data_IF_599820810240
#
_entry.id   IF_599820810240
#
_cell.length_a   1.000
_cell.length_b   1.000
_cell.length_c   1.000
_cell.angle_alpha   90.00
_cell.angle_beta   90.00
_cell.angle_gamma   90.00
#
_symmetry.space_group_name_H-M   'P 1'
#
loop_
_entity.id
_entity.type
_entity.pdbx_description
1 polymer ?
#
# COMPACT_ATOMS: atom_id res chain seq x y z
N UNK A 1 10.46 18.76 -1.30
CA UNK A 1 11.46 20.26 -2.06
C UNK A 1 12.62 20.15 -3.03
N UNK A 2 12.36 21.14 -4.08
CA UNK A 2 13.62 20.70 -5.09
C UNK A 2 14.65 21.12 -4.74
N UNK A 3 16.07 20.64 -4.61
CA UNK A 3 17.23 20.78 -4.48
C UNK A 3 18.46 19.67 -4.55
N UNK A 4 19.63 19.99 -4.02
CA UNK A 4 20.49 18.61 -4.40
C UNK A 4 21.02 18.58 -2.66
N UNK A 5 20.68 17.08 -2.39
CA UNK A 5 21.12 17.09 -0.86
C UNK A 5 22.34 16.00 -1.19
N UNK A 6 23.37 16.83 -0.21
CA UNK A 6 24.72 16.05 -0.15
C UNK A 6 24.70 15.03 1.08
N UNK A 7 24.01 14.93 1.44
CA UNK A 7 23.61 13.95 3.13
C UNK A 7 22.37 12.58 2.76
N UNK A 8 22.52 11.63 3.44
CA UNK A 8 21.95 9.79 3.02
C UNK A 8 20.37 10.47 2.58
N UNK A 9 19.76 9.55 2.03
CA UNK A 9 18.29 9.71 1.89
C UNK A 9 18.36 8.46 1.74
N UNK A 10 16.82 8.60 2.92
CA UNK A 10 16.63 6.84 2.86
C UNK A 10 15.18 6.91 2.47
N UNK A 11 15.07 5.39 1.83
CA UNK A 11 13.71 5.56 0.84
C UNK A 11 12.91 4.35 1.53
N UNK A 12 11.18 4.86 2.15
CA UNK A 12 10.78 3.93 2.72
C UNK A 12 9.40 3.39 1.65
N UNK A 13 9.41 2.15 1.26
CA UNK A 13 8.64 1.71 0.07
C UNK A 13 7.42 0.73 0.49
N UNK A 14 6.29 0.89 0.37
CA UNK A 14 4.66 0.22 0.32
C UNK A 14 4.99 -1.01 -0.87
N UNK A 15 5.14 -2.07 0.27
CA UNK A 15 5.34 -3.05 -0.87
C UNK A 15 3.64 -3.66 -1.37
N UNK A 16 3.66 -3.22 -2.89
CA UNK A 16 2.36 -3.46 -3.18
C UNK A 16 1.22 -2.54 -2.66
N UNK A 17 1.48 -1.72 -2.31
CA UNK A 17 0.57 -0.63 -1.82
C UNK A 17 -1.31 -0.84 -1.74
N UNK A 18 -1.52 -0.51 -3.54
CA UNK A 18 -2.62 -0.59 -3.30
C UNK A 18 -3.62 -1.93 -3.68
N UNK A 19 -3.09 -3.28 -3.88
CA UNK A 19 -3.35 -4.75 -3.51
C UNK A 19 -3.67 -4.68 -2.16
N UNK A 20 -2.80 -4.20 -1.43
CA UNK A 20 -2.60 -4.56 0.22
C UNK A 20 -3.94 -3.86 0.70
N UNK A 21 -3.80 -2.43 0.02
CA UNK A 21 -5.12 -1.60 0.64
C UNK A 21 -6.53 -2.22 -0.23
N UNK A 22 -6.77 -2.90 -0.87
CA UNK A 22 -7.88 -3.51 -1.58
C UNK A 22 -8.35 -4.95 -0.54
N UNK A 23 -7.22 -5.25 -0.16
CA UNK A 23 -7.45 -6.88 0.68
C UNK A 23 -7.62 -6.16 2.20
N UNK A 24 -6.89 -5.52 2.66
CA UNK A 24 -6.82 -4.76 4.15
C UNK A 24 -8.44 -4.19 4.77
N UNK A 25 -9.06 -3.66 3.40
CA UNK A 25 -9.90 -2.90 3.71
C UNK A 25 -11.28 -3.61 3.35
N UNK A 26 -11.03 -4.61 2.57
CA UNK A 26 -11.53 -5.38 2.14
C UNK A 26 -12.47 -5.01 0.68
N UNK A 27 -12.21 -4.04 -0.36
CA UNK A 27 -12.14 -3.25 -1.10
C UNK A 27 -13.06 -4.07 -2.41
N UNK A 28 -14.20 -3.99 -2.60
CA UNK A 28 -14.84 -5.20 -4.11
C UNK A 28 -15.53 -4.60 -4.59
N UNK A 29 -16.10 -5.29 -5.58
CA UNK A 29 -17.79 -4.83 -6.14
C UNK A 29 -19.25 -5.10 -4.73
N UNK A 30 -18.65 -6.75 -5.03
CA UNK A 30 -19.53 -7.25 -4.27
C UNK A 30 -19.61 -6.78 -2.81
N UNK A 31 -18.72 -6.19 -1.97
CA UNK A 31 -18.90 -5.44 -0.42
C UNK A 31 -19.26 -4.33 -0.61
N UNK A 32 -18.87 -3.10 -1.67
CA UNK A 32 -19.10 -2.10 -1.91
C UNK A 32 -21.25 -1.68 -1.44
N UNK A 33 -21.48 -0.78 -0.68
CA UNK A 33 -23.12 -0.40 -0.24
C UNK A 33 -23.14 0.29 -1.31
N UNK A 34 -24.77 -0.01 -2.23
CA UNK A 34 -24.29 0.89 -3.14
C UNK A 34 -26.36 1.42 -2.93
N UNK A 35 -27.11 0.71 -1.55
CA UNK A 35 -28.36 0.76 -1.10
C UNK A 35 -28.57 1.34 0.40
N UNK A 36 -28.51 1.65 1.47
CA UNK A 36 -28.59 1.97 2.67
C UNK A 36 -29.12 0.76 3.95
N UNK A 37 -30.34 0.28 2.35
CA UNK A 37 -31.18 -1.15 2.94
C UNK A 37 -30.27 -1.97 3.55
N UNK A 38 -29.15 -2.16 2.51
CA UNK A 38 -28.09 -3.13 2.82
C UNK A 38 -27.57 -3.71 3.68
N UNK A 39 -27.09 -2.59 4.73
CA UNK A 39 -26.63 -2.03 5.83
C UNK A 39 -27.94 -2.53 6.96
N UNK A 40 -29.11 -2.29 6.40
CA UNK A 40 -30.19 -1.92 7.74
C UNK A 40 -29.94 -2.89 8.58
N UNK A 41 -29.52 -3.20 9.85
CA UNK A 41 -29.24 -3.48 11.05
C UNK A 41 -28.13 -4.01 11.53
N UNK A 42 -27.10 -3.48 10.31
CA UNK A 42 -25.36 -3.99 10.86
C UNK A 42 -25.20 -2.69 11.47
N UNK A 43 -24.21 -3.16 12.37
CA UNK A 43 -23.42 -2.12 13.07
C UNK A 43 -22.86 -1.28 12.07
N UNK A 44 -22.54 0.11 12.84
CA UNK A 44 -21.23 0.68 12.34
C UNK A 44 -19.27 0.19 12.26
N UNK A 45 -19.79 -0.77 13.25
CA UNK A 45 -18.29 -1.51 13.56
C UNK A 45 -18.17 -2.43 12.46
N UNK A 46 -19.01 -3.10 11.87
CA UNK A 46 -19.26 -4.37 10.32
C UNK A 46 -18.93 -2.98 9.27
N UNK A 47 -18.91 -2.10 8.77
CA UNK A 47 -18.58 -1.09 7.76
C UNK A 47 -17.70 -0.16 8.06
N UNK A 48 -17.12 -0.28 6.40
CA UNK A 48 -15.85 0.82 6.36
C UNK A 48 -16.33 1.59 6.12
N UNK A 49 -15.81 3.19 5.97
CA UNK A 49 -16.85 4.17 5.81
C UNK A 49 -15.22 5.32 5.26
N UNK A 50 -15.38 5.44 3.81
CA UNK A 50 -14.25 6.07 3.21
C UNK A 50 -15.08 7.81 2.65
N UNK A 51 -14.27 8.81 2.74
CA UNK A 51 -14.79 10.50 3.05
C UNK A 51 -14.17 10.51 1.78
N UNK A 52 -14.54 11.20 0.78
CA UNK A 52 -14.24 11.46 -0.36
C UNK A 52 -14.38 12.63 -0.59
N UNK A 53 -14.15 14.46 -0.16
CA UNK A 53 -14.59 15.46 0.21
C UNK A 53 -16.35 15.29 0.02
N UNK A 54 -17.04 15.70 -0.47
CA UNK A 54 -19.04 15.68 -0.78
C UNK A 54 -19.19 13.74 -0.83
N UNK A 55 -18.02 13.35 -1.43
CA UNK A 55 -19.08 11.65 -1.60
C UNK A 55 -18.39 10.97 -0.55
N UNK A 56 -19.18 9.80 -0.35
CA UNK A 56 -18.87 8.99 0.85
C UNK A 56 -19.17 7.56 0.49
N UNK A 57 -18.24 6.70 -0.15
CA UNK A 57 -18.20 5.25 -0.26
C UNK A 57 -18.47 4.39 1.20
N UNK A 58 -19.04 3.25 0.78
CA UNK A 58 -19.08 2.04 2.14
C UNK A 58 -18.94 0.73 2.06
N UNK A 59 -18.16 -0.11 1.85
CA UNK A 59 -17.86 -1.25 2.05
C UNK A 59 -17.94 -2.22 3.58
N UNK A 60 -19.09 -3.20 3.22
CA UNK A 60 -18.87 -4.23 4.22
C UNK A 60 -17.72 -4.75 4.79
N UNK A 61 -17.28 -5.63 6.05
CA UNK A 61 -16.36 -5.85 6.13
C UNK A 61 -16.12 -7.35 6.19
N UNK A 62 -14.80 -8.03 6.29
CA UNK A 62 -15.09 -9.89 5.79
C UNK A 62 -15.82 -10.66 6.62
N UNK A 63 -16.21 -9.99 8.32
CA UNK A 63 -17.17 -10.99 8.88
C UNK A 63 -18.64 -11.14 8.17
N UNK A 64 -19.25 -9.23 7.01
CA UNK A 64 -20.44 -9.86 6.71
C UNK A 64 -20.25 -10.22 5.30
N UNK A 65 -19.27 -9.94 4.85
CA UNK A 65 -18.72 -10.43 2.95
C UNK A 65 -17.08 -10.41 3.18
N UNK A 66 -16.59 -11.48 2.14
CA UNK A 66 -15.55 -11.54 1.98
C UNK A 66 -15.26 -10.80 0.42
N UNK A 67 -14.36 -10.10 0.15
CA UNK A 67 -14.28 -9.63 -1.13
C UNK A 67 -13.74 -10.56 -2.35
N UNK A 68 -14.34 -10.80 -2.78
CA UNK A 68 -13.71 -11.46 -4.56
C UNK A 68 -12.22 -10.78 -5.03
N UNK A 69 -12.16 -9.47 -5.04
CA UNK A 69 -11.06 -9.16 -5.51
C UNK A 69 -10.20 -9.36 -4.67
N UNK A 70 -10.07 -9.34 -3.55
CA UNK A 70 -9.38 -9.57 -2.17
C UNK A 70 -9.04 -10.30 -2.02
N UNK A 71 -9.57 -11.68 -2.05
CA UNK A 71 -9.50 -13.43 -2.22
C UNK A 71 -8.26 -13.66 -3.73
N UNK A 72 -8.89 -12.58 -5.07
CA UNK A 72 -7.79 -12.98 -5.95
C UNK A 72 -6.61 -12.42 -5.86
N UNK A 73 -6.58 -11.48 -5.22
CA UNK A 73 -5.25 -10.67 -5.07
C UNK A 73 -4.39 -11.76 -3.71
N UNK A 74 -4.93 -12.18 -3.01
CA UNK A 74 -4.59 -12.86 -1.92
C UNK A 74 -3.38 -13.93 -2.48
N UNK A 75 -4.58 -14.48 -3.63
CA UNK A 75 -4.16 -15.89 -4.25
C UNK A 75 -2.89 -15.75 -4.97
N UNK A 76 -3.14 -14.46 -5.81
CA UNK A 76 -1.73 -14.15 -6.63
C UNK A 76 -0.69 -13.37 -6.03
N UNK A 77 -0.49 -12.83 -4.98
CA UNK A 77 0.56 -12.64 -4.46
C UNK A 77 1.02 -13.92 -3.51
N UNK A 78 0.33 -14.47 -3.50
CA UNK A 78 0.76 -15.95 -2.41
C UNK A 78 1.56 -16.13 -4.20
N UNK A 79 0.99 -16.47 -4.60
CA UNK A 79 1.82 -17.26 -5.79
C UNK A 79 2.99 -16.71 -6.48
N UNK A 80 2.87 -15.07 -6.29
CA UNK A 80 4.31 -14.18 -6.53
C UNK A 80 5.54 -14.77 -5.99
N UNK A 81 5.24 -15.01 -4.55
CA UNK A 81 5.69 -15.45 -3.32
C UNK A 81 6.63 -16.55 -4.00
N UNK A 82 5.57 -17.45 -4.05
CA UNK A 82 6.10 -18.77 -4.24
C UNK A 82 7.42 -18.70 -5.50
N UNK A 83 6.90 -17.84 -6.31
CA UNK A 83 7.90 -17.82 -7.34
C UNK A 83 9.33 -17.24 -7.05
N UNK A 84 9.16 -16.21 -6.69
CA UNK A 84 10.50 -15.49 -6.21
C UNK A 84 11.38 -16.66 -5.25
N UNK A 85 10.86 -17.41 -4.55
CA UNK A 85 11.03 -18.22 -4.01
C UNK A 85 12.33 -19.34 -5.09
N UNK A 86 11.11 -19.34 -5.63
CA UNK A 86 11.89 -20.63 -6.86
C UNK A 86 13.35 -20.04 -7.70
N UNK A 87 13.04 -18.77 -7.69
CA UNK A 87 13.75 -18.15 -8.80
C UNK A 87 15.06 -17.76 -7.80
N UNK A 88 15.16 -17.43 -6.40
CA UNK A 88 16.22 -17.82 -5.78
C UNK A 88 16.89 -18.92 -5.28
N UNK A 89 16.56 -19.82 -5.50
CA UNK A 89 16.96 -21.25 -5.71
C UNK A 89 17.26 -22.04 -6.51
N UNK A 90 17.31 -21.08 -7.91
CA UNK A 90 17.43 -21.76 -9.18
C UNK A 90 18.75 -21.18 -9.75
N UNK A 91 19.44 -21.96 -9.63
CA UNK A 91 20.98 -22.11 -10.43
C UNK A 91 21.23 -21.50 -11.93
N UNK A 92 20.18 -21.87 -12.57
CA UNK A 92 20.27 -22.33 -14.30
C UNK A 92 19.47 -20.60 -14.91
N UNK A 93 20.47 -20.07 -15.80
CA UNK A 93 20.37 -18.50 -16.04
C UNK A 93 19.01 -18.13 -16.76
N UNK A 94 18.72 -19.29 -17.72
CA UNK A 94 17.56 -19.30 -18.69
C UNK A 94 16.13 -19.21 -17.57
N UNK A 95 16.20 -20.21 -16.68
CA UNK A 95 15.07 -20.57 -15.91
C UNK A 95 15.23 -19.55 -15.05
N UNK A 96 16.16 -18.90 -14.44
CA UNK A 96 16.02 -17.63 -13.64
C UNK A 96 15.40 -16.48 -14.18
N UNK A 97 15.91 -16.17 -15.52
CA UNK A 97 14.71 -15.37 -16.53
C UNK A 97 13.58 -15.97 -16.22
N UNK A 98 13.14 -16.63 -17.00
CA UNK A 98 11.97 -16.96 -16.96
C UNK A 98 10.77 -17.07 -15.81
N UNK A 99 11.45 -17.41 -14.26
CA UNK A 99 10.81 -16.98 -13.42
C UNK A 99 10.15 -15.19 -12.48
N UNK A 100 11.54 -14.69 -13.51
CA UNK A 100 11.81 -13.47 -13.49
C UNK A 100 10.52 -12.42 -14.34
N UNK A 101 10.55 -13.36 -15.35
CA UNK A 101 9.47 -12.44 -16.06
C UNK A 101 7.44 -12.68 -15.59
N UNK A 102 7.57 -13.72 -15.04
CA UNK A 102 6.31 -14.70 -14.21
C UNK A 102 5.79 -14.18 -12.81
N UNK A 103 7.43 -13.71 -12.44
CA UNK A 103 6.46 -12.46 -11.33
C UNK A 103 6.64 -10.92 -11.40
N UNK A 104 7.19 -11.09 -12.50
CA UNK A 104 6.93 -9.41 -13.74
C UNK A 104 5.30 -9.21 -13.71
N UNK A 105 5.08 -10.66 -14.62
CA UNK A 105 3.52 -10.68 -14.91
C UNK A 105 2.46 -10.84 -13.57
N UNK A 106 2.65 -11.03 -13.08
CA UNK A 106 1.55 -11.33 -11.64
C UNK A 106 2.00 -9.84 -10.92
N UNK A 107 2.97 -9.18 -10.78
CA UNK A 107 3.05 -7.89 -10.18
C UNK A 107 2.22 -7.04 -10.84
N UNK A 108 2.30 -6.86 -12.29
CA UNK A 108 1.39 -5.95 -13.42
C UNK A 108 -0.04 -6.71 -13.51
N UNK A 109 -0.19 -7.34 -12.91
CA UNK A 109 -1.82 -8.38 -12.62
C UNK A 109 -2.18 -7.64 -11.61
N UNK A 110 -1.91 -7.87 -10.04
CA UNK A 110 -2.19 -7.43 -9.36
C UNK A 110 -2.13 -5.87 -9.07
N UNK A 111 -1.12 -5.21 -9.56
CA UNK A 111 -1.14 -3.86 -9.75
C UNK A 111 -2.44 -3.25 -10.90
N UNK A 112 -3.08 -3.74 -11.80
CA UNK A 112 -3.96 -3.70 -12.91
C UNK A 112 -5.01 -3.81 -11.95
N UNK A 113 -5.66 -4.02 -10.94
CA UNK A 113 -6.67 -4.79 -10.58
C UNK A 113 -7.54 -3.51 -10.42
N UNK A 114 -7.51 -2.07 -9.27
CA UNK A 114 -7.15 -0.95 -9.13
C UNK A 114 -7.46 -0.56 -10.38
N UNK A 115 -6.78 -0.42 -11.17
CA UNK A 115 -6.80 0.57 -12.67
C UNK A 115 -8.00 -0.05 -13.17
N UNK A 116 -8.26 -1.61 -13.32
CA UNK A 116 -9.46 -1.86 -13.91
C UNK A 116 -10.90 -1.21 -13.20
N UNK A 117 -11.14 -0.87 -11.92
CA UNK A 117 -11.65 -0.43 -11.44
C UNK A 117 -12.24 0.94 -11.34
N UNK A 118 -10.80 1.51 -11.62
CA UNK A 118 -10.98 3.46 -11.99
C UNK A 118 -11.07 3.33 -13.78
N UNK A 119 -11.29 2.28 -14.55
CA UNK A 119 -11.12 2.67 -15.41
C UNK A 119 -12.58 2.71 -16.68
N UNK A 120 -13.23 4.01 -16.75
CA UNK A 120 -14.39 5.02 -16.81
C UNK A 120 -15.12 3.95 -18.12
N UNK A 121 -14.06 3.44 -19.03
CA UNK A 121 -15.11 3.44 -20.27
C UNK A 121 -14.09 1.36 -20.53
N UNK A 122 -14.24 0.72 -19.67
CA UNK A 122 -13.74 -0.29 -18.96
C UNK A 122 -14.84 -1.26 -18.96
N UNK A 123 -14.26 -2.64 -19.21
CA UNK A 123 -15.84 -3.88 -18.64
C UNK A 123 -16.51 -3.93 -17.99
N UNK A 124 -16.24 -3.18 -16.49
CA UNK A 124 -16.55 -3.42 -15.14
C UNK A 124 -16.07 -1.70 -14.62
N UNK A 125 -16.42 -0.77 -14.72
CA UNK A 125 -16.51 0.52 -14.15
C UNK A 125 -16.88 0.32 -12.84
N UNK A 126 -16.19 1.20 -11.51
CA UNK A 126 -16.43 1.30 -10.29
C UNK A 126 -15.76 2.24 -10.07
N UNK A 127 -15.85 3.64 -10.38
CA UNK A 127 -15.31 4.66 -9.62
C UNK A 127 -14.84 4.90 -8.10
N UNK A 128 -15.72 4.17 -7.75
CA UNK A 128 -16.18 4.25 -5.77
C UNK A 128 -14.71 3.81 -5.60
N UNK A 129 -14.08 2.20 -5.95
CA UNK A 129 -13.56 1.32 -5.33
C UNK A 129 -11.75 2.15 -5.80
N UNK A 130 -11.62 2.82 -6.91
CA UNK A 130 -10.75 3.19 -7.35
C UNK A 130 -10.06 4.45 -6.62
N UNK A 131 -11.34 5.40 -6.31
CA UNK A 131 -11.21 6.55 -5.39
C UNK A 131 -10.97 6.05 -3.81
N UNK A 132 -11.46 5.06 -3.20
CA UNK A 132 -11.25 4.65 -2.04
C UNK A 132 -9.82 4.23 -1.89
N UNK A 133 -9.31 3.36 -2.72
CA UNK A 133 -8.06 2.89 -2.55
C UNK A 133 -6.97 4.31 -2.99
N UNK A 134 -6.70 5.23 -3.43
CA UNK A 134 -6.26 6.40 -3.90
C UNK A 134 -6.16 7.23 -2.30
N UNK A 135 -7.53 7.27 -1.49
CA UNK A 135 -7.60 8.32 -0.59
C UNK A 135 -7.03 7.40 0.11
N UNK A 136 -7.36 6.31 0.90
CA UNK A 136 -6.66 5.42 1.67
C UNK A 136 -5.30 5.55 1.46
N UNK A 137 -4.77 5.64 0.22
CA UNK A 137 -3.22 5.38 0.12
C UNK A 137 -2.21 6.86 0.44
N UNK A 138 -3.26 7.75 -0.13
CA UNK A 138 -2.70 9.04 0.38
C UNK A 138 -2.74 9.14 2.20
N UNK A 139 -3.75 8.78 2.97
CA UNK A 139 -3.81 8.89 4.31
C UNK A 139 -2.81 8.04 4.44
N UNK A 140 -2.35 6.89 4.14
CA UNK A 140 -0.98 6.08 4.92
C UNK A 140 0.30 6.70 4.79
N UNK A 141 0.65 7.80 3.27
CA UNK A 141 1.49 8.26 3.23
C UNK A 141 1.62 9.34 4.74
N UNK A 142 0.70 10.22 4.42
CA UNK A 142 0.42 11.46 5.08
C UNK A 142 0.95 10.61 6.72
N UNK A 143 -0.14 9.66 7.00
CA UNK A 143 0.42 9.18 8.59
C UNK A 143 1.67 9.22 8.65
N UNK A 144 2.43 8.20 7.55
CA UNK A 144 3.79 8.19 7.52
C UNK A 144 4.76 9.08 7.54
N UNK A 145 4.22 10.24 6.85
CA UNK A 145 4.99 11.28 6.77
C UNK A 145 4.74 11.98 8.04
N UNK A 146 3.65 12.13 9.19
CA UNK A 146 3.34 12.62 10.40
C UNK A 146 4.12 11.82 11.68
N UNK A 147 4.26 10.31 11.40
CA UNK A 147 4.87 9.54 12.11
C UNK A 147 6.58 9.79 11.99
N UNK A 148 7.09 10.31 10.69
CA UNK A 148 8.43 10.62 10.87
C UNK A 148 8.94 12.04 11.50
N UNK A 149 8.21 12.90 11.07
CA UNK A 149 8.40 14.01 11.62
C UNK A 149 8.09 14.59 13.53
N UNK A 150 7.18 12.86 14.05
CA UNK A 150 7.15 13.21 15.54
C UNK A 150 7.75 12.53 16.44
N UNK A 151 8.02 11.27 15.39
CA UNK A 151 8.72 10.29 16.37
C UNK A 151 10.14 9.98 15.93
N UNK A 152 11.01 10.24 15.02
CA UNK A 152 12.15 10.31 14.47
C UNK A 152 13.02 11.54 14.30
N UNK A 153 12.97 12.26 15.12
CA UNK A 153 13.51 13.62 15.66
C UNK A 153 14.19 13.51 16.45
N UNK A 154 14.98 12.17 17.46
CA UNK A 154 15.62 12.41 18.56
C UNK A 154 16.71 10.81 18.04
N UNK A 155 18.29 11.27 18.09
CA UNK A 155 19.03 10.21 18.12
C UNK A 155 18.77 8.75 19.29
N UNK A 156 18.00 9.36 20.55
CA UNK A 156 17.34 8.08 21.10
C UNK A 156 16.53 7.11 20.74
N UNK A 157 15.89 8.09 19.39
CA UNK A 157 14.67 6.89 18.90
C UNK A 157 15.18 6.16 17.80
N UNK A 158 16.40 6.29 17.18
CA UNK A 158 17.24 5.92 16.59
C UNK A 158 17.66 4.53 17.00
N UNK A 159 18.77 4.70 18.42
CA UNK A 159 19.27 3.90 19.47
C UNK A 159 18.31 2.56 19.76
N UNK A 160 17.29 3.23 19.86
CA UNK A 160 15.75 2.24 20.62
C UNK A 160 15.53 1.58 19.68
N UNK A 161 15.45 1.63 18.41
CA UNK A 161 14.54 1.31 17.41
C UNK A 161 15.33 0.66 16.57
N UNK A 162 16.38 0.94 16.08
CA UNK A 162 17.18 0.46 15.50
C UNK A 162 18.65 -0.04 15.94
N UNK A 163 18.75 0.08 17.11
CA UNK A 163 20.03 -0.49 17.58
C UNK A 163 21.28 0.53 17.62
N UNK A 164 21.27 1.40 16.95
CA UNK A 164 22.82 2.32 16.87
C UNK A 164 23.04 3.00 18.27
N UNK A 165 23.81 3.47 18.25
CA UNK A 165 25.26 4.40 19.20
C UNK A 165 25.37 5.25 19.26
N UNK A 166 25.71 6.14 20.27
CA UNK A 166 25.79 7.49 19.87
C UNK A 166 27.72 8.06 18.99
N UNK A 167 28.06 7.08 18.99
CA UNK A 167 29.23 7.12 17.94
C UNK A 167 28.93 7.04 16.47
N UNK A 168 27.21 6.59 16.09
CA UNK A 168 27.21 6.53 14.95
C UNK A 168 26.60 8.18 14.28
N UNK A 169 26.25 8.78 15.09
CA UNK A 169 25.81 10.21 14.49
C UNK A 169 26.96 10.64 14.79
N UNK A 170 27.20 11.87 13.13
CA UNK A 170 28.24 12.78 13.31
C UNK A 170 27.64 13.92 12.67
N UNK A 171 27.54 14.85 14.07
CA UNK A 171 26.90 15.78 14.01
C UNK A 171 25.44 16.42 14.37
N UNK A 172 25.11 17.38 13.85
CA UNK A 172 23.30 17.16 14.43
C UNK A 172 22.50 16.53 13.65
N UNK A 173 21.44 16.00 14.38
CA UNK A 173 20.70 15.09 14.06
C UNK A 173 19.57 15.58 13.04
N UNK A 174 19.27 16.28 11.47
CA UNK A 174 17.84 16.30 10.66
C UNK A 174 17.50 15.53 10.41
N UNK A 175 16.13 15.67 10.55
CA UNK A 175 15.45 13.74 9.72
C UNK A 175 14.23 14.99 9.15
N UNK A 176 14.42 14.56 7.61
CA UNK A 176 13.15 15.67 6.87
C UNK A 176 12.42 14.86 5.93
N UNK A 177 11.20 14.84 5.77
CA UNK A 177 10.79 13.77 4.75
C UNK A 177 10.95 15.08 3.44
N UNK A 178 11.79 14.72 2.29
CA UNK A 178 12.03 15.98 1.03
C UNK A 178 11.26 15.41 0.01
N UNK A 179 10.62 14.33 0.10
CA UNK A 179 9.98 14.12 -1.34
C UNK A 179 9.05 12.67 -0.60
N UNK A 180 7.76 12.81 -1.93
CA UNK A 180 7.04 11.37 -1.62
C UNK A 180 6.45 11.42 -3.19
N UNK A 181 6.18 9.83 -3.29
CA UNK A 181 5.41 9.22 -4.54
C UNK A 181 4.10 8.40 -4.18
N UNK A 182 3.61 7.92 -5.05
CA UNK A 182 2.52 7.26 -5.03
C UNK A 182 2.71 6.00 -3.86
N UNK A 183 3.61 5.39 -3.59
CA UNK A 183 3.63 4.17 -2.86
C UNK A 183 5.13 4.78 -1.87
N UNK A 184 5.78 5.84 -2.23
CA UNK A 184 7.07 5.64 -1.49
C UNK A 184 7.69 7.09 -0.90
N UNK A 185 7.80 7.24 0.37
CA UNK A 185 8.38 8.77 1.12
C UNK A 185 10.28 8.42 1.10
N UNK A 186 10.84 9.22 1.19
CA UNK A 186 12.21 10.00 0.45
C UNK A 186 12.27 10.88 2.07
N UNK A 187 12.83 10.06 2.71
CA UNK A 187 13.93 11.14 4.29
C UNK A 187 15.28 11.02 4.03
N UNK A 188 15.27 12.31 4.12
CA UNK A 188 16.86 13.08 4.51
C UNK A 188 16.95 12.60 5.78
N UNK A 189 18.32 12.42 6.02
CA UNK A 189 18.84 12.01 7.40
C UNK A 189 20.66 12.21 7.14
#
# INVERSE_FOLDING_TARGET
KTGYYAVPTVVFDFQSLYPSIMMAHNLCYSTLVLDERQIAGLSESDILTVKLGDETHRFVKPCIRESVLGSLLKDWLAKRREVKAEMQNCSDPMMKLLLDKKQLALKTTCNSVYGVTGAAHGLLPCVAIAASVTCLGREMLCSTVDYVNSKMQSEQFFCEEFGLTSSDFTGDLEVEVIYGDTDSIFMSV
#
